data_IF_870091957935
#
_entry.id   IF_870091957935
#
_cell.length_a   1.000
_cell.length_b   1.000
_cell.length_c   1.000
_cell.angle_alpha   90.00
_cell.angle_beta   90.00
_cell.angle_gamma   90.00
#
_symmetry.space_group_name_H-M   'P 1'
#
loop_
_entity.id
_entity.type
_entity.pdbx_description
1 polymer ?
#
# COMPACT_ATOMS: atom_id res chain seq x y z
N UNK A 1 45.40 -23.16 101.55
CA UNK A 1 44.07 -23.32 101.26
C UNK A 1 43.36 -22.00 101.56
N UNK A 2 42.36 -22.11 100.51
CA UNK A 2 41.62 -20.84 100.19
C UNK A 2 40.75 -20.39 101.69
N UNK A 3 40.60 -19.09 102.51
CA UNK A 3 39.28 -18.06 102.91
C UNK A 3 38.37 -17.86 102.05
N UNK A 4 37.20 -18.28 103.09
CA UNK A 4 35.89 -17.34 103.19
C UNK A 4 35.30 -16.94 104.38
N UNK A 5 34.70 -15.55 104.56
CA UNK A 5 33.56 -15.37 105.04
C UNK A 5 33.01 -14.29 104.11
N UNK A 6 31.48 -14.20 104.23
CA UNK A 6 30.83 -13.56 103.56
C UNK A 6 30.83 -12.00 103.62
N UNK A 7 31.09 -11.11 102.63
CA UNK A 7 30.71 -9.91 102.66
C UNK A 7 28.94 -9.90 102.81
N UNK A 8 28.48 -8.01 103.29
CA UNK A 8 27.96 -7.50 103.43
C UNK A 8 27.52 -6.76 102.06
N UNK A 9 26.24 -6.22 101.45
CA UNK A 9 25.93 -5.33 100.49
C UNK A 9 24.14 -5.17 100.53
N UNK A 10 23.97 -4.42 99.87
CA UNK A 10 23.32 -3.02 100.61
C UNK A 10 21.62 -3.27 100.32
N UNK A 11 21.05 -2.25 101.53
CA UNK A 11 19.69 -1.98 101.20
C UNK A 11 19.37 -0.71 100.46
N UNK A 12 18.51 -0.82 99.32
CA UNK A 12 17.75 0.17 98.37
C UNK A 12 16.81 -0.05 98.24
N UNK A 13 16.11 0.72 98.28
CA UNK A 13 14.74 1.49 97.94
C UNK A 13 13.95 0.95 96.71
N UNK A 14 12.48 0.63 97.34
CA UNK A 14 11.47 0.59 97.14
C UNK A 14 10.78 1.68 96.38
N UNK A 15 10.56 1.49 95.28
CA UNK A 15 10.34 1.94 93.78
C UNK A 15 8.58 1.99 93.79
N UNK A 16 8.22 3.27 94.12
CA UNK A 16 6.85 3.57 93.58
C UNK A 16 6.61 3.73 91.98
N UNK A 17 5.81 3.18 91.17
CA UNK A 17 5.36 2.97 90.12
C UNK A 17 3.79 4.37 89.75
N UNK A 18 4.73 5.43 89.86
CA UNK A 18 3.42 6.40 88.94
C UNK A 18 3.01 6.23 87.49
N UNK A 19 1.41 5.92 87.59
CA UNK A 19 0.65 5.67 86.48
C UNK A 19 0.45 6.92 86.19
N UNK A 20 1.51 7.29 84.84
CA UNK A 20 0.93 8.57 84.03
C UNK A 20 0.20 8.23 83.00
N UNK A 21 -0.78 8.46 82.90
CA UNK A 21 -1.75 8.54 81.69
C UNK A 21 -1.86 9.41 80.73
N UNK A 22 -1.02 9.04 79.63
CA UNK A 22 -1.40 10.56 78.70
C UNK A 22 -2.39 10.65 78.05
N UNK A 23 -2.99 11.59 77.71
CA UNK A 23 -4.19 12.12 77.44
C UNK A 23 -4.48 11.78 75.77
N UNK A 24 -5.28 11.14 75.10
CA UNK A 24 -5.85 10.60 73.62
C UNK A 24 -5.79 11.48 72.98
N UNK A 25 -4.57 12.04 71.83
CA UNK A 25 -4.96 13.20 71.11
C UNK A 25 -6.31 13.17 70.28
N UNK A 26 -7.39 14.07 70.73
CA UNK A 26 -8.14 14.18 69.55
C UNK A 26 -8.16 14.27 68.66
N UNK A 27 -8.40 13.14 67.18
CA UNK A 27 -7.64 13.41 65.36
C UNK A 27 -8.56 14.92 65.31
N UNK A 28 -8.23 15.95 64.63
CA UNK A 28 -8.60 17.25 64.83
C UNK A 28 -9.35 17.20 63.62
N UNK A 29 -10.96 18.01 63.31
CA UNK A 29 -11.46 17.91 62.11
C UNK A 29 -10.79 18.00 61.23
N UNK A 30 -9.93 18.82 60.58
CA UNK A 30 -9.22 19.25 59.45
C UNK A 30 -8.74 17.88 59.19
N UNK A 31 -8.19 16.83 59.43
CA UNK A 31 -7.53 15.90 59.21
C UNK A 31 -8.82 14.74 58.11
N UNK A 32 -9.83 14.64 58.32
CA UNK A 32 -10.96 14.33 57.89
C UNK A 32 -10.99 14.89 56.22
N UNK A 33 -11.08 16.37 56.75
CA UNK A 33 -11.64 17.09 55.34
C UNK A 33 -10.18 17.36 54.93
N UNK A 34 -9.02 16.92 55.00
CA UNK A 34 -8.07 16.94 53.91
C UNK A 34 -7.82 15.45 53.03
N UNK A 35 -8.24 14.47 54.25
CA UNK A 35 -8.40 13.07 53.60
C UNK A 35 -9.79 12.88 52.60
N UNK A 36 -10.78 13.95 52.70
CA UNK A 36 -11.78 13.99 51.82
C UNK A 36 -11.33 14.59 50.34
N UNK A 37 -10.67 15.66 49.98
CA UNK A 37 -9.64 16.39 49.32
C UNK A 37 -8.79 15.34 48.76
N UNK A 38 -7.82 14.39 49.44
CA UNK A 38 -6.69 13.55 48.72
C UNK A 38 -7.61 12.68 47.89
N UNK A 39 -8.53 12.19 48.71
CA UNK A 39 -9.19 11.22 47.81
C UNK A 39 -10.05 11.78 46.36
N UNK A 40 -10.91 13.12 46.74
CA UNK A 40 -11.19 13.40 45.25
C UNK A 40 -10.04 14.07 44.19
N UNK A 41 -9.12 14.35 44.78
CA UNK A 41 -7.89 14.32 44.07
C UNK A 41 -7.40 13.29 43.29
N UNK A 42 -7.23 12.01 43.79
CA UNK A 42 -7.29 10.90 43.70
C UNK A 42 -7.52 10.17 42.34
N UNK A 43 -9.22 10.47 42.72
CA UNK A 43 -10.03 10.08 42.38
C UNK A 43 -10.19 10.61 40.70
N UNK A 44 -10.40 11.67 40.55
CA UNK A 44 -10.01 12.47 39.10
C UNK A 44 -9.04 12.77 39.05
N UNK A 45 -7.74 11.93 39.11
CA UNK A 45 -6.39 12.22 38.93
C UNK A 45 -6.62 10.61 37.90
N UNK A 46 -6.97 9.56 38.28
CA UNK A 46 -7.14 8.34 37.98
C UNK A 46 -8.43 8.33 36.88
N UNK A 47 -9.79 9.11 36.80
CA UNK A 47 -10.72 9.31 35.63
C UNK A 47 -9.68 9.98 34.56
N UNK A 48 -8.72 10.49 34.67
CA UNK A 48 -8.19 11.60 33.76
C UNK A 48 -7.13 10.81 32.85
N UNK A 49 -6.67 9.96 33.98
CA UNK A 49 -5.41 8.44 33.19
C UNK A 49 -6.38 7.89 32.42
N UNK A 50 -7.49 7.09 32.54
CA UNK A 50 -8.33 6.62 31.91
C UNK A 50 -9.04 7.14 30.72
N UNK A 51 -9.14 8.26 30.50
CA UNK A 51 -9.61 9.25 29.57
C UNK A 51 -8.96 9.13 28.60
N UNK A 52 -7.58 9.65 29.19
CA UNK A 52 -6.31 9.40 28.00
C UNK A 52 -5.71 8.20 27.48
N UNK A 53 -6.22 7.01 28.11
CA UNK A 53 -5.35 5.68 27.67
C UNK A 53 -6.71 5.13 26.18
N UNK A 54 -7.94 5.84 26.75
CA UNK A 54 -8.81 5.41 25.90
C UNK A 54 -9.20 5.93 24.30
N UNK A 55 -8.29 7.66 24.41
CA UNK A 55 -8.17 8.66 23.43
C UNK A 55 -7.12 7.98 22.26
N UNK A 56 -6.31 7.16 23.12
CA UNK A 56 -4.91 6.69 21.99
C UNK A 56 -5.38 5.05 20.77
N UNK A 57 -6.70 4.89 20.81
CA UNK A 57 -7.02 3.66 20.09
C UNK A 57 -7.35 3.73 18.96
N UNK A 58 -6.54 4.34 17.99
CA UNK A 58 -7.49 4.58 16.28
C UNK A 58 -7.22 5.66 15.66
N UNK A 59 -5.83 5.95 15.96
CA UNK A 59 -5.79 6.87 14.70
C UNK A 59 -6.03 6.29 13.40
N UNK A 60 -6.83 6.88 12.69
CA UNK A 60 -7.11 6.25 11.12
C UNK A 60 -5.79 5.88 10.73
N UNK A 61 -5.40 5.00 10.25
CA UNK A 61 -4.12 4.39 9.55
C UNK A 61 -3.89 5.66 8.30
N UNK A 62 -3.06 6.66 8.27
CA UNK A 62 -2.95 7.60 6.92
C UNK A 62 -2.88 6.40 5.76
N UNK A 63 -4.29 6.29 5.05
CA UNK A 63 -3.85 5.61 4.07
C UNK A 63 -3.08 6.42 2.63
N UNK A 64 -1.93 6.02 2.40
CA UNK A 64 -1.73 6.45 1.18
C UNK A 64 -1.57 5.94 -0.32
N UNK A 65 -2.26 6.85 -0.26
CA UNK A 65 -2.78 7.14 -1.74
C UNK A 65 -1.98 6.72 -3.21
N UNK A 66 -1.52 5.70 -3.41
CA UNK A 66 -0.47 5.54 -5.28
C UNK A 66 -0.04 4.33 -5.19
N UNK A 67 0.46 4.08 -5.74
CA UNK A 67 0.81 2.80 -6.67
C UNK A 67 1.26 1.81 -5.76
N UNK A 68 0.91 0.45 -5.50
CA UNK A 68 1.27 -0.31 -4.53
C UNK A 68 2.25 -1.38 -5.10
N UNK A 69 2.45 -1.50 -6.33
CA UNK A 69 2.63 -2.98 -7.27
C UNK A 69 2.76 -2.19 -8.50
N UNK A 70 4.04 -2.64 -9.26
CA UNK A 70 4.21 -2.62 -10.93
C UNK A 70 4.43 -3.93 -11.11
N UNK A 71 3.81 -4.69 -12.34
CA UNK A 71 4.05 -5.90 -12.84
C UNK A 71 4.88 -5.08 -13.90
N UNK A 72 5.81 -6.20 -14.37
CA UNK A 72 5.99 -5.86 -16.13
C UNK A 72 6.02 -7.40 -16.48
N UNK A 73 5.07 -7.47 -17.20
CA UNK A 73 4.26 -8.50 -18.30
C UNK A 73 5.17 -8.67 -20.01
N UNK A 74 5.84 -9.78 -20.12
CA UNK A 74 6.01 -10.13 -21.40
C UNK A 74 4.79 -10.10 -22.56
N UNK A 75 5.01 -8.87 -23.58
CA UNK A 75 3.80 -8.79 -24.00
C UNK A 75 4.30 -8.88 -25.42
N UNK A 76 5.78 -9.74 -25.98
CA UNK A 76 5.81 -9.92 -27.38
C UNK A 76 7.45 -9.91 -27.13
N UNK A 77 8.06 -11.09 -27.97
CA UNK A 77 9.18 -10.87 -28.32
C UNK A 77 9.72 -11.04 -30.12
N UNK A 78 10.51 -10.24 -30.14
CA UNK A 78 10.80 -9.86 -31.45
C UNK A 78 12.17 -9.53 -32.04
N UNK A 79 11.87 -10.12 -33.28
CA UNK A 79 13.30 -10.12 -33.94
C UNK A 79 13.11 -9.00 -35.34
N UNK A 80 13.64 -7.99 -35.17
CA UNK A 80 13.98 -7.14 -36.45
C UNK A 80 14.88 -7.29 -37.47
N UNK A 81 14.54 -7.59 -38.43
CA UNK A 81 15.23 -7.90 -40.04
C UNK A 81 16.22 -6.45 -40.27
N UNK A 82 16.06 -5.15 -39.88
CA UNK A 82 16.64 -4.01 -40.04
C UNK A 82 16.60 -2.84 -39.29
N UNK A 83 17.45 -3.04 -38.20
CA UNK A 83 17.15 -1.71 -37.58
C UNK A 83 17.83 -0.52 -37.96
N UNK A 84 17.58 -0.35 -39.43
CA UNK A 84 17.86 0.80 -39.79
C UNK A 84 16.87 1.70 -40.02
N UNK A 85 15.18 1.16 -39.93
CA UNK A 85 14.28 1.71 -39.40
C UNK A 85 14.00 2.44 -38.25
N UNK A 86 15.30 2.27 -37.23
CA UNK A 86 14.81 2.94 -36.04
C UNK A 86 15.63 4.54 -35.88
N UNK A 87 16.95 3.90 -37.04
CA UNK A 87 18.16 4.90 -37.23
C UNK A 87 18.80 4.82 -38.34
N UNK A 88 17.92 5.76 -39.18
CA UNK A 88 18.08 6.12 -40.35
C UNK A 88 19.57 6.67 -40.57
N UNK A 89 20.09 5.54 -42.11
CA UNK A 89 21.42 5.77 -42.29
C UNK A 89 22.41 5.19 -41.65
N UNK A 90 22.13 4.58 -40.39
CA UNK A 90 23.05 3.70 -39.62
C UNK A 90 22.84 2.04 -39.34
N UNK A 91 23.64 1.39 -39.23
CA UNK A 91 22.85 -0.15 -39.03
C UNK A 91 22.23 -0.79 -39.79
N UNK A 92 22.51 -0.19 -41.21
CA UNK A 92 21.64 -0.76 -42.12
C UNK A 92 21.92 -2.55 -42.45
N UNK A 93 20.82 -3.11 -42.83
CA UNK A 93 21.08 -4.51 -42.57
C UNK A 93 21.27 -5.40 -41.64
N UNK A 94 21.18 -4.77 -40.25
CA UNK A 94 21.66 -5.43 -39.29
C UNK A 94 20.28 -5.68 -38.05
N UNK A 95 19.67 -7.56 -38.11
CA UNK A 95 19.13 -7.62 -36.65
C UNK A 95 19.46 -7.49 -35.39
N UNK A 96 17.73 -7.54 -35.13
CA UNK A 96 18.26 -6.53 -33.53
C UNK A 96 16.84 -7.65 -32.89
N UNK A 97 17.11 -8.06 -31.66
CA UNK A 97 16.09 -8.54 -30.67
C UNK A 97 15.04 -7.47 -30.12
N UNK A 98 13.99 -7.86 -30.26
CA UNK A 98 13.01 -6.73 -29.27
C UNK A 98 12.10 -7.52 -27.89
N UNK A 99 11.78 -6.43 -26.92
CA UNK A 99 10.95 -7.25 -26.13
C UNK A 99 10.10 -5.89 -25.81
N UNK A 100 8.47 -6.65 -26.07
CA UNK A 100 7.43 -5.90 -25.99
C UNK A 100 7.11 -6.03 -24.27
N UNK A 101 6.56 -5.35 -23.50
CA UNK A 101 6.32 -5.13 -22.24
C UNK A 101 5.18 -4.48 -22.14
N UNK A 102 3.92 -5.27 -21.21
CA UNK A 102 2.78 -4.43 -21.22
C UNK A 102 3.13 -4.23 -19.33
N UNK A 103 2.27 -3.29 -18.66
CA UNK A 103 2.66 -2.90 -17.45
C UNK A 103 1.18 -2.89 -16.44
N UNK A 104 1.35 -3.53 -15.66
CA UNK A 104 0.36 -3.87 -14.68
C UNK A 104 0.34 -3.20 -13.47
N UNK A 105 -0.34 -2.22 -13.05
CA UNK A 105 -0.03 -1.25 -12.12
C UNK A 105 -1.41 -1.69 -10.70
N UNK A 106 -0.81 -1.89 -9.84
CA UNK A 106 -1.80 -2.01 -8.90
C UNK A 106 -1.72 -0.23 -7.90
N UNK A 107 -2.78 0.23 -8.30
CA UNK A 107 -3.15 1.82 -7.41
C UNK A 107 -3.57 1.06 -6.39
N UNK A 108 -3.94 2.05 -5.34
CA UNK A 108 -5.20 1.85 -4.19
C UNK A 108 -6.74 1.92 -4.45
N UNK A 109 -6.66 2.62 -5.77
CA UNK A 109 -7.74 3.22 -5.97
C UNK A 109 -8.18 2.30 -7.63
N UNK A 110 -7.46 1.45 -7.53
CA UNK A 110 -7.40 -0.29 -8.76
C UNK A 110 -6.29 -0.53 -9.55
N UNK A 111 -6.98 -1.09 -10.57
CA UNK A 111 -5.95 -1.91 -11.47
C UNK A 111 -5.94 -0.71 -12.25
N UNK A 112 -4.80 -0.20 -13.07
CA UNK A 112 -3.91 -0.07 -14.32
C UNK A 112 -3.85 -1.00 -15.49
N UNK A 113 -3.94 -1.28 -16.67
CA UNK A 113 -3.00 -1.88 -17.32
C UNK A 113 -2.31 -1.21 -18.81
N UNK A 114 -1.12 -0.85 -18.57
CA UNK A 114 -0.33 0.07 -19.69
C UNK A 114 0.37 -1.18 -20.93
N UNK A 115 -0.60 -0.24 -21.73
CA UNK A 115 -0.64 -1.18 -23.36
C UNK A 115 -0.91 -2.48 -23.18
N UNK A 116 -1.06 -3.49 -24.23
CA UNK A 116 -2.27 -4.82 -24.56
C UNK A 116 -1.35 -5.65 -25.20
N UNK A 117 0.04 -5.30 -25.43
CA UNK A 117 1.27 -6.18 -25.90
C UNK A 117 0.58 -6.35 -28.07
N UNK A 118 1.28 -7.09 -28.39
CA UNK A 118 1.05 -7.97 -29.52
C UNK A 118 -0.02 -9.04 -29.37
N UNK A 119 -1.10 -9.19 -29.95
CA UNK A 119 -2.37 -10.37 -29.73
C UNK A 119 -1.68 -11.58 -29.20
N UNK A 120 -2.43 -11.82 -28.23
CA UNK A 120 -2.26 -13.23 -27.84
C UNK A 120 -2.73 -14.40 -29.12
N UNK A 121 -3.45 -14.08 -29.72
CA UNK A 121 -3.90 -15.15 -31.11
C UNK A 121 -1.92 -15.32 -31.88
N UNK A 122 -0.82 -14.57 -31.79
CA UNK A 122 0.09 -15.18 -32.37
C UNK A 122 0.50 -16.11 -31.34
N UNK A 123 0.35 -16.32 -30.31
CA UNK A 123 0.93 -17.57 -29.08
C UNK A 123 0.58 -19.08 -29.90
N UNK A 124 -0.24 -19.28 -30.88
CA UNK A 124 -0.93 -20.24 -31.73
C UNK A 124 -0.18 -20.25 -32.60
N UNK A 125 0.41 -19.53 -33.16
CA UNK A 125 1.18 -19.45 -34.76
C UNK A 125 2.83 -20.24 -33.91
N UNK A 126 3.00 -21.87 -34.98
CA UNK A 126 4.33 -22.14 -34.18
C UNK A 126 5.62 -21.58 -34.63
N UNK A 127 5.21 -20.83 -35.94
CA UNK A 127 6.51 -19.39 -36.17
C UNK A 127 6.10 -18.60 -35.87
N UNK A 128 5.13 -18.08 -34.74
CA UNK A 128 4.95 -16.88 -34.79
C UNK A 128 3.88 -15.72 -35.95
N UNK A 129 4.11 -14.73 -35.71
CA UNK A 129 3.59 -13.68 -37.18
C UNK A 129 4.99 -13.32 -37.29
N UNK A 130 5.18 -13.97 -38.93
CA UNK A 130 6.22 -13.28 -39.73
C UNK A 130 5.62 -11.62 -40.81
N UNK A 131 6.92 -10.78 -40.55
CA UNK A 131 6.54 -9.56 -40.88
C UNK A 131 6.13 -9.48 -42.71
N UNK A 132 4.77 -8.77 -43.12
CA UNK A 132 5.44 -8.89 -44.56
C UNK A 132 6.56 -8.06 -45.06
N UNK A 133 7.51 -6.86 -44.48
CA UNK A 133 7.97 -6.70 -44.98
C UNK A 133 9.66 -7.24 -43.73
N UNK A 134 10.58 -8.08 -44.35
CA UNK A 134 11.43 -8.65 -43.79
C UNK A 134 12.22 -8.40 -42.92
N UNK A 135 12.03 -6.95 -43.06
CA UNK A 135 12.89 -5.54 -42.83
C UNK A 135 12.05 -5.29 -41.27
N UNK A 136 10.79 -5.49 -41.49
CA UNK A 136 10.16 -5.18 -39.70
C UNK A 136 10.10 -6.79 -38.76
N UNK A 137 9.49 -6.36 -37.65
CA UNK A 137 9.64 -6.85 -36.47
C UNK A 137 8.46 -8.46 -36.80
N UNK A 138 9.72 -10.06 -36.70
CA UNK A 138 9.37 -10.64 -36.43
C UNK A 138 8.76 -10.97 -35.33
N UNK A 139 7.33 -10.88 -34.86
CA UNK A 139 6.59 -11.55 -33.62
C UNK A 139 6.82 -12.76 -33.17
N UNK A 140 6.55 -12.98 -31.56
CA UNK A 140 6.86 -13.74 -31.12
C UNK A 140 5.62 -14.06 -29.66
N UNK A 141 5.01 -14.97 -29.29
CA UNK A 141 4.06 -14.84 -28.05
C UNK A 141 3.98 -15.66 -26.81
N UNK A 142 5.27 -15.93 -26.44
CA UNK A 142 5.56 -17.28 -25.68
C UNK A 142 4.29 -17.59 -24.82
N UNK A 143 4.04 -16.59 -24.15
CA UNK A 143 2.41 -16.69 -23.24
C UNK A 143 1.68 -15.32 -23.36
N UNK A 144 0.16 -15.55 -23.46
CA UNK A 144 -0.84 -14.73 -23.20
C UNK A 144 -0.76 -13.67 -22.46
N UNK A 145 -1.61 -12.75 -22.49
CA UNK A 145 -1.53 -11.22 -21.58
C UNK A 145 -2.77 -11.88 -20.78
N UNK A 146 -3.86 -12.64 -21.60
CA UNK A 146 -4.96 -13.24 -20.49
C UNK A 146 -3.91 -14.59 -19.35
N UNK A 147 -3.23 -15.26 -19.92
CA UNK A 147 -2.98 -15.98 -19.02
C UNK A 147 -1.88 -15.65 -17.98
N UNK A 148 -0.98 -14.82 -18.00
CA UNK A 148 -0.44 -13.69 -17.00
C UNK A 148 -1.11 -12.77 -16.14
N UNK A 149 -2.43 -12.33 -15.96
CA UNK A 149 -3.16 -11.60 -15.74
C UNK A 149 -4.02 -13.09 -15.08
N UNK A 150 -4.37 -14.28 -15.47
CA UNK A 150 -4.64 -14.86 -14.74
C UNK A 150 -3.72 -15.12 -13.83
N UNK A 151 -2.66 -15.73 -13.84
CA UNK A 151 -1.39 -16.42 -12.66
C UNK A 151 -1.81 -15.03 -11.97
N UNK A 152 -1.77 -13.94 -12.05
CA UNK A 152 -1.91 -13.09 -10.35
C UNK A 152 -3.38 -12.79 -10.12
N UNK A 153 -4.10 -13.73 -10.44
CA UNK A 153 -5.56 -13.43 -10.01
C UNK A 153 -6.32 -12.33 -10.27
N UNK A 154 -5.85 -11.91 -11.52
CA UNK A 154 -6.75 -10.47 -12.06
C UNK A 154 -7.43 -11.00 -12.83
N UNK A 155 -8.70 -10.48 -13.20
CA UNK A 155 -9.48 -10.95 -14.26
C UNK A 155 -9.46 -9.63 -15.06
N UNK A 156 -9.58 -9.41 -16.50
CA UNK A 156 -9.85 -8.24 -17.82
C UNK A 156 -11.03 -7.86 -16.62
N UNK A 157 -11.98 -8.00 -16.11
CA UNK A 157 -12.77 -7.11 -15.33
C UNK A 157 -12.49 -6.42 -14.44
N UNK A 158 -11.63 -6.91 -13.80
CA UNK A 158 -11.08 -5.56 -12.40
C UNK A 158 -10.34 -4.39 -12.87
N UNK A 159 -9.91 -4.98 -14.06
CA UNK A 159 -8.72 -3.21 -14.53
C UNK A 159 -9.54 -2.48 -15.11
N UNK A 160 -9.33 -1.31 -14.57
CA UNK A 160 -10.13 0.32 -14.77
C UNK A 160 -10.05 0.75 -15.47
N UNK A 161 -8.33 0.91 -15.41
CA UNK A 161 -8.53 1.92 -16.77
C UNK A 161 -6.98 0.72 -17.93
N UNK A 162 -7.27 1.18 -19.05
CA UNK A 162 -6.49 0.53 -19.90
C UNK A 162 -5.98 1.76 -20.65
N UNK A 163 -4.15 2.04 -20.39
CA UNK A 163 -3.65 3.49 -21.09
C UNK A 163 -3.33 2.73 -22.07
N UNK A 164 -3.53 2.95 -23.11
CA UNK A 164 -2.71 3.17 -24.31
C UNK A 164 -1.32 3.87 -25.26
N UNK A 165 0.04 4.14 -24.43
CA UNK A 165 1.15 4.93 -25.41
C UNK A 165 0.89 5.71 -26.52
N UNK A 166 0.51 4.23 -27.82
CA UNK A 166 -0.04 5.17 -28.91
C UNK A 166 -0.21 3.55 -29.96
N UNK A 167 -1.02 3.39 -31.23
CA UNK A 167 -2.02 3.11 -31.73
C UNK A 167 -1.34 1.74 -32.44
N UNK A 168 -0.07 1.75 -32.10
CA UNK A 168 0.82 0.40 -33.36
C UNK A 168 -0.03 -0.49 -32.64
N UNK A 169 0.13 -1.78 -33.78
CA UNK A 169 -0.28 -3.28 -33.54
C UNK A 169 0.38 -3.79 -32.34
N UNK A 170 1.50 -3.68 -31.52
CA UNK A 170 2.36 -4.35 -30.69
C UNK A 170 2.06 -3.86 -29.57
N UNK A 171 1.18 -2.50 -29.50
CA UNK A 171 0.80 -1.81 -28.39
C UNK A 171 -1.00 -2.27 -28.05
N UNK A 172 -1.63 -2.23 -29.07
CA UNK A 172 -2.95 -2.89 -28.93
C UNK A 172 -3.73 -3.99 -29.31
N UNK A 173 -2.58 -5.00 -29.39
CA UNK A 173 -3.20 -6.10 -29.91
C UNK A 173 -4.36 -7.13 -28.73
N UNK A 174 -4.36 -6.99 -27.79
CA UNK A 174 -5.44 -6.98 -26.95
C UNK A 174 -6.56 -6.40 -26.40
N UNK A 175 -6.62 -5.04 -27.06
CA UNK A 175 -7.53 -3.64 -26.41
C UNK A 175 -8.90 -4.51 -25.80
N UNK A 176 -9.07 -5.10 -26.76
CA UNK A 176 -10.68 -5.70 -27.06
C UNK A 176 -10.99 -6.43 -25.68
N UNK A 177 -9.99 -6.71 -24.88
CA UNK A 177 -10.12 -8.00 -24.10
C UNK A 177 -10.92 -7.08 -22.78
N UNK A 178 -11.01 -5.53 -22.61
CA UNK A 178 -11.16 -4.91 -21.52
C UNK A 178 -12.53 -3.84 -21.54
N UNK A 179 -13.91 -4.51 -22.27
CA UNK A 179 -14.51 -3.64 -22.56
C UNK A 179 -15.28 -2.67 -21.66
N UNK A 180 -14.69 -3.40 -20.40
CA UNK A 180 -15.46 -2.58 -19.06
C UNK A 180 -14.47 -1.62 -18.64
N UNK A 181 -13.46 -1.48 -18.85
CA UNK A 181 -12.28 -0.41 -18.36
C UNK A 181 -12.55 1.00 -19.12
N UNK A 182 -11.71 1.74 -18.63
CA UNK A 182 -11.74 3.65 -19.41
C UNK A 182 -10.85 3.62 -20.17
N UNK A 183 -10.40 3.63 -21.44
CA UNK A 183 -9.50 3.58 -22.24
C UNK A 183 -8.84 5.16 -22.45
N UNK A 184 -7.48 5.09 -21.91
CA UNK A 184 -6.79 6.29 -21.85
C UNK A 184 -5.65 6.35 -23.16
N UNK A 185 -5.92 6.93 -23.65
CA UNK A 185 -5.30 7.24 -25.20
C UNK A 185 -5.24 8.72 -25.39
N UNK A 186 -4.16 9.00 -26.09
CA UNK A 186 -3.71 10.46 -26.82
C UNK A 186 -5.23 10.80 -27.98
N UNK A 187 -5.33 12.10 -27.49
CA UNK A 187 -6.06 12.47 -29.05
C UNK A 187 -5.66 11.88 -30.39
N UNK A 188 -4.69 12.32 -30.40
CA UNK A 188 -3.94 12.08 -31.64
C UNK A 188 -3.51 11.02 -31.89
N UNK A 189 -3.76 10.35 -31.37
CA UNK A 189 -3.12 8.27 -31.39
C UNK A 189 -4.98 8.01 -31.53
N UNK A 190 -5.99 8.41 -31.30
CA UNK A 190 -7.28 8.36 -31.78
C UNK A 190 -7.72 7.65 -32.95
N UNK A 191 -8.30 6.72 -33.12
CA UNK A 191 -8.49 6.09 -34.84
C UNK A 191 -9.41 6.71 -35.48
N UNK A 192 -9.79 7.66 -34.75
CA UNK A 192 -11.49 8.44 -34.73
C UNK A 192 -10.89 10.02 -35.34
N UNK A 193 -9.26 10.14 -35.00
CA UNK A 193 -8.74 11.43 -35.52
C UNK A 193 -9.01 12.60 -33.97
N UNK A 194 -9.18 13.99 -35.04
CA UNK A 194 -9.97 14.96 -33.77
C UNK A 194 -11.19 14.88 -33.51
N UNK A 195 -11.80 13.90 -34.48
CA UNK A 195 -13.78 13.74 -33.94
C UNK A 195 -13.48 12.79 -32.26
N UNK A 196 -14.59 13.04 -31.82
CA UNK A 196 -14.38 13.03 -30.61
C UNK A 196 -15.02 11.46 -30.57
N UNK A 197 -14.31 10.25 -29.78
CA UNK A 197 -14.74 9.10 -29.82
C UNK A 197 -16.34 9.03 -29.26
N UNK A 198 -16.85 8.06 -30.76
CA UNK A 198 -18.60 7.87 -30.52
C UNK A 198 -18.83 7.89 -28.78
N UNK A 199 -19.52 8.51 -28.11
CA UNK A 199 -19.93 8.28 -26.64
C UNK A 199 -20.88 6.90 -26.98
N UNK A 200 -20.29 5.48 -26.87
CA UNK A 200 -21.64 4.20 -27.33
C UNK A 200 -22.35 4.95 -26.27
N UNK A 201 -23.40 4.75 -26.99
CA UNK A 201 -25.12 5.00 -26.44
C UNK A 201 -25.36 3.58 -25.41
N UNK A 202 -25.25 4.13 -24.28
CA UNK A 202 -25.41 2.58 -22.81
C UNK A 202 -24.68 3.18 -22.29
N UNK A 203 -25.12 4.07 -21.16
CA UNK A 203 -24.73 3.53 -19.67
C UNK A 203 -23.11 3.37 -18.90
N UNK A 204 -22.44 3.87 -19.67
CA UNK A 204 -21.11 4.56 -18.64
C UNK A 204 -20.50 6.15 -19.41
N UNK A 205 -21.07 6.98 -19.05
CA UNK A 205 -20.19 8.23 -19.80
C UNK A 205 -18.68 7.72 -19.56
N UNK A 206 -17.80 8.13 -20.62
CA UNK A 206 -16.57 8.30 -20.85
C UNK A 206 -16.67 9.80 -19.96
N UNK A 207 -16.20 9.80 -18.54
CA UNK A 207 -15.78 11.01 -18.19
C UNK A 207 -14.78 11.78 -18.80
N UNK A 208 -14.27 12.56 -19.43
CA UNK A 208 -13.17 13.36 -18.94
C UNK A 208 -12.48 12.95 -17.07
N UNK A 209 -11.49 12.87 -17.36
CA UNK A 209 -10.75 12.38 -16.18
C UNK A 209 -11.25 14.39 -15.76
N UNK A 210 -11.71 14.34 -14.23
CA UNK A 210 -11.89 15.17 -13.68
C UNK A 210 -10.16 15.25 -13.22
N UNK A 211 -9.52 16.59 -13.46
CA UNK A 211 -8.38 16.29 -13.02
C UNK A 211 -7.88 15.36 -11.97
N UNK A 212 -6.42 14.94 -13.82
CA UNK A 212 -5.56 14.33 -13.13
C UNK A 212 -5.76 12.51 -12.68
N UNK A 213 -4.97 11.99 -13.81
CA UNK A 213 -5.60 10.62 -13.65
C UNK A 213 -5.27 9.89 -12.50
N UNK A 214 -4.88 10.36 -11.31
CA UNK A 214 -4.99 10.58 -9.88
C UNK A 214 -4.54 11.71 -9.09
N UNK A 215 -5.34 12.31 -8.35
CA UNK A 215 -5.41 13.51 -7.78
C UNK A 215 -4.24 13.23 -6.59
N UNK A 216 -3.24 13.47 -6.49
CA UNK A 216 -2.39 13.61 -5.53
C UNK A 216 -2.44 13.49 -3.80
#
# INVERSE_FOLDING_TARGET
>A
MIMIPPGAAPTSFRREASQTTLPALAAHPWESVMLKFLRIAAQLALASVVILAAGCGSLPARQTSGVERLYILNCGEGVAGDISRWSPGVNVGKPMAFADNCYLIKHTQGWLLWDTGVDDAIAALPDGQAPADPKAIHWRRPKTLASQLAQLGVKPADIHYVAISHTHPDHIGNVEMFPQAMLLVQKAESPFGNSQMPAKTGSTTLRKPNSGIWPA
#
